data_IF_399026710111
#
_entry.id   IF_399026710111
#
_cell.length_a   1.000
_cell.length_b   1.000
_cell.length_c   1.000
_cell.angle_alpha   90.00
_cell.angle_beta   90.00
_cell.angle_gamma   90.00
#
_symmetry.space_group_name_H-M   'P 1'
#
loop_
_entity.id
_entity.type
_entity.pdbx_description
1 polymer ?
#
# COMPACT_ATOMS: atom_id res chain seq x y z
N UNK A 1 28.88 -28.11 -7.57
CA UNK A 1 29.63 -26.36 -7.38
C UNK A 1 29.10 -24.91 -8.08
N UNK A 2 27.24 -25.47 -8.72
CA UNK A 2 26.16 -24.27 -8.87
C UNK A 2 25.81 -23.04 -8.31
N UNK A 3 25.74 -23.82 -7.12
CA UNK A 3 25.09 -22.90 -6.19
C UNK A 3 25.86 -21.60 -4.76
N UNK A 4 27.35 -22.09 -4.91
CA UNK A 4 28.10 -21.24 -4.88
C UNK A 4 29.10 -19.94 -5.01
N UNK A 5 28.72 -20.02 -6.71
CA UNK A 5 29.25 -18.81 -7.03
C UNK A 5 28.09 -17.69 -7.18
N UNK A 6 26.98 -18.03 -7.56
CA UNK A 6 25.89 -16.90 -6.80
C UNK A 6 25.56 -16.38 -5.57
N UNK A 7 25.92 -17.01 -4.71
CA UNK A 7 26.16 -17.28 -2.85
C UNK A 7 27.30 -16.29 -2.69
N UNK A 8 28.65 -16.12 -3.49
CA UNK A 8 29.58 -15.23 -3.27
C UNK A 8 28.83 -14.33 -4.21
N UNK A 9 28.53 -14.09 -4.75
CA UNK A 9 28.21 -12.90 -5.70
C UNK A 9 27.11 -11.70 -4.52
N UNK A 10 26.15 -12.71 -4.05
CA UNK A 10 25.38 -12.55 -3.13
C UNK A 10 25.95 -11.61 -1.86
N UNK A 11 27.13 -12.28 -1.24
CA UNK A 11 27.71 -11.85 -0.23
C UNK A 11 28.43 -10.37 -0.10
N UNK A 12 28.88 -10.18 -1.65
CA UNK A 12 29.60 -8.93 -2.24
C UNK A 12 28.62 -8.10 -2.73
N UNK A 13 27.78 -8.12 -3.40
CA UNK A 13 26.79 -7.66 -3.28
C UNK A 13 25.57 -6.67 -2.29
N UNK A 14 26.13 -7.71 -1.08
CA UNK A 14 25.64 -7.39 0.29
C UNK A 14 26.14 -6.40 1.09
N UNK A 15 27.49 -6.71 0.92
CA UNK A 15 28.43 -5.33 1.49
C UNK A 15 28.53 -4.16 1.36
N UNK A 16 28.63 -4.03 -0.82
CA UNK A 16 28.52 -2.59 -1.88
C UNK A 16 27.18 -2.25 -1.26
N UNK A 17 25.90 -3.02 -1.15
CA UNK A 17 24.88 -2.05 -1.52
C UNK A 17 24.12 -1.98 -0.05
N UNK A 18 23.38 -0.59 0.01
CA UNK A 18 22.38 -0.53 1.12
C UNK A 18 21.61 -1.57 1.50
N UNK A 19 21.57 -1.65 2.76
CA UNK A 19 20.41 -3.19 3.08
C UNK A 19 19.60 -3.19 2.70
N UNK A 20 18.48 -1.86 2.70
CA UNK A 20 17.56 -1.73 1.81
C UNK A 20 17.33 -2.27 0.31
N UNK A 21 18.16 -1.82 -0.54
CA UNK A 21 18.36 -2.55 -1.61
C UNK A 21 18.32 -3.83 -1.77
N UNK A 22 19.27 -4.17 -1.13
CA UNK A 22 20.12 -5.36 -1.65
C UNK A 22 18.87 -6.37 -0.83
N UNK A 23 18.14 -6.03 0.47
CA UNK A 23 17.18 -7.03 0.61
C UNK A 23 15.33 -6.79 -0.14
N UNK A 24 15.60 -5.74 -0.73
CA UNK A 24 14.37 -4.95 -2.03
C UNK A 24 14.55 -6.20 -3.05
N UNK A 25 16.07 -6.17 -3.90
CA UNK A 25 16.22 -6.23 -4.96
C UNK A 25 17.05 -7.49 -5.75
N UNK A 26 17.63 -7.55 -5.05
CA UNK A 26 19.14 -8.90 -5.18
C UNK A 26 18.82 -10.01 -4.32
N UNK A 27 18.09 -10.10 -3.20
CA UNK A 27 17.90 -10.94 -2.09
C UNK A 27 16.53 -11.83 -2.66
N UNK A 28 15.59 -11.16 -3.31
CA UNK A 28 14.82 -12.10 -3.69
C UNK A 28 15.14 -13.22 -5.28
N UNK A 29 16.11 -12.82 -6.01
CA UNK A 29 16.36 -13.44 -7.08
C UNK A 29 17.26 -15.03 -6.32
N UNK A 30 16.16 -16.18 -7.67
CA UNK A 30 16.96 -17.12 -6.88
C UNK A 30 17.82 -17.31 -8.84
N UNK A 31 19.00 -18.10 -8.45
CA UNK A 31 20.06 -18.35 -9.32
C UNK A 31 20.17 -20.02 -9.86
N UNK A 32 20.35 -20.62 -11.19
CA UNK A 32 20.69 -21.29 -11.63
C UNK A 32 21.70 -21.67 -12.68
N UNK A 33 22.36 -22.65 -12.83
CA UNK A 33 23.54 -22.33 -13.82
C UNK A 33 23.47 -23.96 -14.01
N UNK A 34 23.23 -23.51 -15.60
CA UNK A 34 22.75 -24.82 -16.08
C UNK A 34 23.75 -24.72 -18.21
N UNK A 35 24.80 -25.34 -18.68
CA UNK A 35 25.66 -25.41 -19.74
C UNK A 35 26.21 -24.12 -20.03
N UNK A 36 26.86 -23.70 -18.88
CA UNK A 36 27.62 -22.47 -18.59
C UNK A 36 27.08 -20.96 -18.80
N UNK A 37 25.63 -21.36 -18.94
CA UNK A 37 24.70 -19.77 -18.38
C UNK A 37 24.50 -20.19 -17.12
N UNK A 38 24.50 -18.36 -16.34
CA UNK A 38 23.50 -18.09 -15.57
C UNK A 38 22.34 -17.60 -15.41
N UNK A 39 21.62 -18.45 -15.29
CA UNK A 39 20.04 -17.83 -14.96
C UNK A 39 19.27 -17.22 -13.55
N UNK A 40 18.87 -15.83 -13.72
CA UNK A 40 18.57 -15.61 -12.61
C UNK A 40 17.24 -15.18 -12.50
N UNK A 41 16.50 -16.03 -11.68
CA UNK A 41 14.98 -15.81 -11.90
C UNK A 41 14.78 -14.77 -10.43
N UNK A 42 13.67 -14.14 -11.31
CA UNK A 42 13.26 -12.71 -10.75
C UNK A 42 11.78 -12.84 -10.47
N UNK A 43 11.42 -12.68 -8.96
CA UNK A 43 9.30 -13.02 -8.66
C UNK A 43 8.60 -12.37 -9.78
N UNK A 44 9.00 -10.96 -10.35
CA UNK A 44 8.29 -10.06 -11.38
C UNK A 44 8.95 -9.75 -12.06
N UNK A 45 8.40 -9.35 -13.45
CA UNK A 45 8.87 -8.30 -14.25
C UNK A 45 9.74 -7.19 -14.11
N UNK A 46 9.01 -6.70 -12.81
CA UNK A 46 9.27 -5.34 -12.50
C UNK A 46 10.53 -5.68 -11.66
N UNK A 47 10.92 -6.60 -10.98
CA UNK A 47 12.39 -6.70 -10.55
C UNK A 47 13.22 -7.22 -11.21
N UNK A 48 12.84 -7.75 -12.55
CA UNK A 48 13.68 -8.30 -13.38
C UNK A 48 14.33 -7.22 -13.78
N UNK A 49 13.45 -5.98 -14.85
CA UNK A 49 13.44 -4.85 -15.64
C UNK A 49 15.00 -4.02 -14.80
N UNK A 50 14.22 -3.87 -13.03
CA UNK A 50 15.15 -2.97 -12.28
C UNK A 50 16.55 -3.48 -11.92
N UNK A 51 16.56 -4.96 -11.76
CA UNK A 51 17.95 -5.20 -11.70
C UNK A 51 18.62 -5.50 -12.74
N UNK A 52 18.25 -5.43 -13.74
CA UNK A 52 18.88 -5.49 -14.87
C UNK A 52 19.46 -4.63 -15.49
N UNK A 53 18.43 -3.45 -15.35
CA UNK A 53 18.91 -1.83 -15.57
C UNK A 53 20.05 -1.15 -14.69
N UNK A 54 19.60 -1.57 -13.55
CA UNK A 54 20.46 -1.06 -12.23
C UNK A 54 22.00 -1.68 -11.62
N UNK A 55 21.76 -3.27 -11.55
CA UNK A 55 23.10 -3.81 -11.11
C UNK A 55 23.79 -4.79 -12.18
N UNK A 56 23.37 -4.98 -13.41
CA UNK A 56 23.92 -5.72 -14.46
C UNK A 56 25.09 -5.64 -14.75
N UNK A 57 25.96 -4.13 -14.32
CA UNK A 57 27.44 -3.99 -14.37
C UNK A 57 28.03 -4.76 -12.92
N UNK A 58 27.10 -4.34 -12.46
CA UNK A 58 27.82 -4.79 -10.85
C UNK A 58 28.00 -6.62 -10.70
N UNK A 59 27.10 -7.24 -11.38
CA UNK A 59 27.03 -8.45 -11.23
C UNK A 59 28.02 -9.19 -12.57
N UNK A 60 27.98 -8.55 -13.67
CA UNK A 60 29.17 -9.08 -14.46
C UNK A 60 30.51 -8.81 -13.87
N UNK A 61 30.92 -7.47 -13.52
CA UNK A 61 31.90 -6.78 -12.56
C UNK A 61 32.18 -8.56 -11.62
N UNK A 62 31.43 -8.75 -10.81
CA UNK A 62 31.93 -9.64 -9.74
C UNK A 62 31.86 -11.24 -10.41
N UNK A 63 31.20 -11.63 -11.45
CA UNK A 63 30.88 -12.66 -12.29
C UNK A 63 32.66 -12.83 -12.88
N UNK A 64 32.82 -11.44 -13.39
CA UNK A 64 34.29 -11.78 -14.05
C UNK A 64 35.71 -12.02 -12.92
N UNK A 65 35.14 -11.63 -11.64
CA UNK A 65 35.71 -11.36 -10.55
C UNK A 65 36.32 -12.71 -10.14
N UNK A 66 35.30 -13.96 -10.23
CA UNK A 66 35.13 -15.30 -9.20
C UNK A 66 35.62 -16.11 -10.53
N UNK A 67 35.13 -15.61 -11.53
CA UNK A 67 35.42 -17.05 -13.22
C UNK A 67 36.48 -16.70 -13.87
N UNK A 68 37.31 -15.80 -14.06
CA UNK A 68 38.04 -14.96 -14.46
C UNK A 68 37.69 -15.30 -15.98
N UNK A 69 38.39 -15.90 -17.04
CA UNK A 69 38.42 -16.75 -17.97
C UNK A 69 36.85 -16.91 -18.71
N UNK A 70 36.37 -17.67 -18.05
CA UNK A 70 35.06 -18.81 -18.00
C UNK A 70 34.00 -18.21 -17.56
N UNK A 71 33.77 -17.20 -17.76
CA UNK A 71 32.57 -16.53 -17.67
C UNK A 71 31.30 -17.20 -17.82
N UNK A 72 30.07 -17.15 -17.02
CA UNK A 72 29.13 -17.87 -17.47
C UNK A 72 27.92 -16.69 -18.14
N UNK A 73 27.68 -17.14 -19.47
CA UNK A 73 26.67 -16.30 -20.04
C UNK A 73 25.40 -16.06 -19.22
N UNK A 74 24.77 -14.77 -18.66
CA UNK A 74 23.72 -14.19 -17.87
C UNK A 74 22.64 -13.95 -18.85
N UNK A 75 21.60 -15.07 -17.90
CA UNK A 75 20.18 -14.42 -18.28
C UNK A 75 19.29 -14.64 -17.38
N UNK A 76 18.41 -13.50 -17.67
CA UNK A 76 16.91 -13.09 -16.39
C UNK A 76 15.82 -13.67 -17.09
N UNK A 77 15.13 -14.20 -15.77
CA UNK A 77 13.67 -14.82 -16.67
C UNK A 77 12.67 -14.47 -14.88
N UNK A 78 11.53 -14.28 -15.84
CA UNK A 78 10.66 -14.12 -14.59
C UNK A 78 10.07 -15.61 -13.89
N UNK A 79 9.75 -15.99 -12.77
CA UNK A 79 9.55 -17.06 -12.51
C UNK A 79 10.34 -17.61 -11.03
N UNK A 80 9.98 -18.87 -10.85
CA UNK A 80 10.65 -19.47 -9.53
C UNK A 80 11.42 -20.76 -10.51
N UNK A 81 12.64 -21.40 -9.83
CA UNK A 81 13.31 -22.62 -10.01
C UNK A 81 12.49 -23.81 -10.18
N UNK A 82 12.65 -23.84 -11.66
CA UNK A 82 11.72 -25.41 -11.38
C UNK A 82 12.17 -26.80 -10.67
N UNK A 83 11.02 -27.10 -9.85
CA UNK A 83 11.55 -27.81 -9.08
C UNK A 83 11.36 -29.62 -9.20
N UNK A 84 12.53 -29.98 -9.45
CA UNK A 84 11.95 -31.24 -9.66
C UNK A 84 11.88 -32.30 -9.35
N UNK A 85 11.10 -32.43 -9.38
CA UNK A 85 10.54 -33.78 -8.29
C UNK A 85 10.96 -35.14 -8.56
N UNK A 86 11.37 -35.45 -7.08
CA UNK A 86 12.24 -36.56 -6.61
C UNK A 86 11.49 -37.98 -7.25
N UNK A 87 11.95 -38.78 -8.17
CA UNK A 87 11.48 -40.04 -8.42
C UNK A 87 10.95 -41.16 -7.15
N UNK A 88 9.84 -41.49 -7.78
CA UNK A 88 9.58 -42.14 -6.13
C UNK A 88 10.21 -43.48 -5.91
N UNK A 89 11.28 -43.76 -4.97
CA UNK A 89 11.80 -44.75 -4.37
C UNK A 89 11.13 -46.00 -3.84
N UNK A 90 11.69 -47.33 -4.11
CA UNK A 90 10.69 -48.42 -4.07
C UNK A 90 9.98 -48.81 -2.70
N UNK A 91 8.59 -48.96 -2.68
CA UNK A 91 8.00 -49.51 -1.42
C UNK A 91 9.07 -50.62 -0.81
N UNK A 92 9.03 -50.48 0.05
CA UNK A 92 9.61 -51.32 1.38
C UNK A 92 8.21 -51.96 2.38
N UNK A 93 8.19 -53.06 2.09
CA UNK A 93 7.11 -53.62 2.86
C UNK A 93 7.36 -54.04 4.52
N UNK A 94 6.03 -53.35 5.27
CA UNK A 94 5.94 -54.03 6.49
C UNK A 94 6.31 -55.20 7.04
N UNK A 95 8.22 -55.80 7.68
CA UNK A 95 8.30 -57.14 8.54
C UNK A 95 9.68 -56.45 8.73
N UNK A 96 10.23 -55.80 9.45
CA UNK A 96 11.66 -55.56 9.92
C UNK A 96 11.57 -54.16 10.51
N UNK A 97 10.82 -54.16 11.75
CA UNK A 97 11.20 -53.19 12.75
C UNK A 97 10.01 -52.97 13.94
N UNK A 98 10.21 -54.21 15.00
CA UNK A 98 10.09 -54.76 16.40
C UNK A 98 11.39 -55.01 16.74
N UNK A 99 11.94 -54.11 17.70
CA UNK A 99 12.16 -53.82 19.01
C UNK A 99 13.09 -52.57 19.28
N UNK A 100 12.71 -51.87 19.93
CA UNK A 100 13.78 -51.03 20.64
C UNK A 100 13.18 -49.56 20.52
N UNK A 101 11.87 -49.13 21.16
CA UNK A 101 12.53 -47.85 22.35
C UNK A 101 11.33 -47.73 23.01
N UNK A 102 11.13 -48.07 24.09
CA UNK A 102 10.32 -47.69 25.17
C UNK A 102 10.50 -45.80 25.16
N UNK A 103 9.78 -44.83 25.05
CA UNK A 103 9.79 -43.43 25.54
C UNK A 103 8.36 -42.81 25.67
N UNK A 104 7.98 -42.14 26.54
CA UNK A 104 6.26 -42.45 26.98
C UNK A 104 5.28 -41.71 26.55
N UNK A 105 4.56 -42.62 25.91
CA UNK A 105 3.63 -42.61 25.84
C UNK A 105 2.04 -41.01 26.07
N UNK A 106 2.93 -40.18 26.97
CA UNK A 106 1.82 -38.98 27.11
C UNK A 106 2.52 -37.73 26.53
N UNK A 107 3.73 -37.67 25.88
CA UNK A 107 3.85 -36.68 25.21
C UNK A 107 3.46 -36.27 23.87
N UNK A 108 3.15 -37.93 23.25
CA UNK A 108 2.56 -37.83 21.50
C UNK A 108 1.24 -37.29 21.71
N UNK A 109 0.81 -38.13 23.14
CA UNK A 109 -1.43 -37.58 22.87
C UNK A 109 -0.95 -35.88 23.06
N UNK A 110 -0.60 -35.16 23.59
CA UNK A 110 -0.84 -34.16 23.75
C UNK A 110 -0.54 -32.99 22.70
N UNK A 111 0.11 -33.46 21.46
CA UNK A 111 0.75 -32.75 20.32
C UNK A 111 -0.11 -33.43 19.17
N UNK A 112 -1.48 -34.29 19.52
CA UNK A 112 -2.29 -34.40 18.36
C UNK A 112 -3.35 -34.61 19.16
N UNK A 113 -3.92 -34.29 20.29
CA UNK A 113 -5.02 -33.55 20.80
C UNK A 113 -4.77 -31.98 20.05
N UNK A 114 -3.70 -31.32 20.68
CA UNK A 114 -3.90 -29.65 19.83
C UNK A 114 -3.75 -29.64 18.63
N UNK A 115 -2.96 -30.43 17.45
CA UNK A 115 -3.53 -30.45 16.23
C UNK A 115 -4.46 -31.05 16.26
N UNK A 116 -5.32 -31.54 16.78
CA UNK A 116 -6.91 -32.00 16.68
C UNK A 116 -8.11 -30.83 16.52
N UNK A 117 -7.85 -30.27 18.02
CA UNK A 117 -8.29 -29.29 17.84
C UNK A 117 -8.41 -28.28 17.35
N UNK A 118 -7.04 -27.75 16.82
CA UNK A 118 -6.77 -26.43 16.13
C UNK A 118 -7.39 -26.64 14.59
N UNK A 119 -7.48 -28.13 14.14
CA UNK A 119 -8.19 -28.30 13.02
C UNK A 119 -9.32 -28.34 12.51
N UNK A 120 -10.49 -28.40 13.89
CA UNK A 120 -11.61 -28.11 13.84
C UNK A 120 -11.96 -26.57 14.62
N UNK A 121 -11.22 -25.24 14.56
CA UNK A 121 -11.61 -24.16 14.78
C UNK A 121 -12.42 -23.85 13.13
N UNK A 122 -13.52 -23.00 13.19
CA UNK A 122 -14.44 -22.87 12.01
C UNK A 122 -13.98 -21.40 12.12
N UNK A 123 -13.25 -20.89 11.07
CA UNK A 123 -12.62 -19.33 11.14
C UNK A 123 -13.61 -18.62 9.94
N UNK A 124 -14.05 -17.65 10.53
CA UNK A 124 -15.22 -16.67 9.36
C UNK A 124 -13.75 -15.91 8.84
N UNK A 125 -13.87 -15.84 7.53
CA UNK A 125 -12.78 -15.05 6.22
C UNK A 125 -13.43 -13.44 6.67
N UNK A 126 -14.70 -13.69 6.55
CA UNK A 126 -15.20 -12.06 6.48
C UNK A 126 -14.53 -11.20 5.55
N UNK A 127 -13.72 -11.47 4.43
CA UNK A 127 -13.33 -10.59 3.45
C UNK A 127 -14.67 -10.27 2.78
N UNK A 128 -14.61 -9.19 1.98
CA UNK A 128 -15.89 -9.12 1.00
C UNK A 128 -15.62 -9.45 -0.74
N UNK A 129 -16.48 -10.43 -0.97
CA UNK A 129 -16.06 -10.81 -2.32
C UNK A 129 -16.00 -9.93 -3.43
N UNK A 130 -16.49 -8.83 -2.82
CA UNK A 130 -16.40 -7.59 -4.12
C UNK A 130 -15.33 -6.94 -4.36
N UNK A 131 -14.89 -6.82 -3.73
CA UNK A 131 -13.31 -6.67 -3.60
C UNK A 131 -12.10 -7.30 -3.94
N UNK A 132 -11.99 -7.27 -5.49
CA UNK A 132 -10.65 -8.12 -5.98
C UNK A 132 -9.97 -7.43 -6.64
N UNK A 133 -8.55 -7.93 -7.42
CA UNK A 133 -7.67 -7.59 -8.06
C UNK A 133 -7.89 -6.63 -9.13
N UNK A 134 -9.43 -7.19 -9.89
CA UNK A 134 -9.81 -6.58 -11.34
C UNK A 134 -10.65 -5.51 -11.45
N UNK A 135 -11.09 -5.13 -10.42
CA UNK A 135 -11.38 -4.38 -10.07
C UNK A 135 -10.76 -2.69 -9.20
N UNK A 136 -10.03 -3.37 -8.93
CA UNK A 136 -9.00 -2.24 -8.85
C UNK A 136 -8.20 -1.71 -9.42
N UNK A 137 -8.15 -0.02 -9.60
CA UNK A 137 -7.62 0.61 -10.66
C UNK A 137 -6.20 0.84 -10.39
N UNK A 138 -5.46 0.26 -10.90
CA UNK A 138 -3.95 1.03 -11.00
C UNK A 138 -3.72 2.26 -11.14
N UNK A 139 -2.56 2.77 -10.68
CA UNK A 139 -2.19 4.54 -10.76
C UNK A 139 -0.98 4.60 -10.17
N UNK A 140 0.13 5.34 -10.63
CA UNK A 140 1.27 5.77 -10.14
C UNK A 140 1.22 5.98 -8.39
N UNK A 141 0.00 6.79 -7.93
CA UNK A 141 -0.16 6.79 -6.72
C UNK A 141 -0.50 5.67 -5.69
N UNK A 142 -0.34 4.37 -6.68
CA UNK A 142 -0.82 3.05 -5.84
C UNK A 142 -0.57 1.74 -6.32
N UNK A 143 0.42 2.28 -7.29
CA UNK A 143 1.10 0.60 -8.36
C UNK A 143 1.99 -0.03 -7.42
N UNK A 144 2.85 0.51 -6.31
CA UNK A 144 3.80 -0.34 -5.25
C UNK A 144 3.02 -1.03 -4.18
N UNK A 145 2.32 -0.33 -3.64
CA UNK A 145 0.63 -0.87 -3.22
C UNK A 145 0.02 -2.66 -3.68
N UNK A 146 -0.26 -1.94 -4.63
CA UNK A 146 -0.70 -2.98 -5.64
C UNK A 146 0.57 -4.57 -5.83
N UNK A 147 1.32 -3.90 -6.18
CA UNK A 147 2.48 -5.43 -6.87
C UNK A 147 2.62 -5.78 -5.53
N UNK A 148 3.07 -5.22 -4.28
CA UNK A 148 3.15 -5.76 -3.09
C UNK A 148 2.11 -6.98 -2.38
N UNK A 149 0.45 -6.34 -2.63
CA UNK A 149 -0.50 -6.68 -2.62
C UNK A 149 -0.65 -8.34 -3.37
N UNK A 150 -0.39 -8.45 -4.59
CA UNK A 150 -0.39 -9.27 -5.67
C UNK A 150 0.96 -10.46 -5.18
N UNK A 151 1.66 -9.49 -5.08
CA UNK A 151 3.31 -10.62 -4.20
C UNK A 151 2.81 -11.52 -3.06
N UNK A 152 2.18 -10.72 -2.32
CA UNK A 152 1.72 -11.86 -0.44
C UNK A 152 0.76 -12.42 -1.01
N UNK A 153 -0.34 -12.51 -2.06
CA UNK A 153 -1.28 -13.09 -2.42
C UNK A 153 -1.33 -14.63 -3.54
N UNK A 154 -0.12 -14.03 -3.89
CA UNK A 154 0.76 -15.37 -4.46
C UNK A 154 1.72 -16.34 -3.85
N UNK A 155 2.01 -15.79 -2.67
CA UNK A 155 3.30 -16.51 -1.78
C UNK A 155 2.91 -16.02 -0.13
N UNK A 156 1.68 -16.46 0.25
CA UNK A 156 1.76 -15.97 1.63
C UNK A 156 2.50 -16.36 2.56
N UNK A 157 3.26 -15.60 3.70
CA UNK A 157 4.25 -15.94 4.91
C UNK A 157 5.65 -15.84 3.86
N UNK A 158 5.72 -15.95 3.21
CA UNK A 158 6.76 -16.24 2.38
C UNK A 158 7.74 -14.59 1.74
N UNK A 159 6.62 -13.61 1.12
CA UNK A 159 6.96 -12.65 0.81
C UNK A 159 6.17 -11.17 1.68
N UNK A 160 7.04 -10.25 2.18
CA UNK A 160 6.33 -9.15 2.75
C UNK A 160 6.00 -9.35 3.61
N UNK A 161 6.35 -10.03 4.79
CA UNK A 161 5.62 -10.73 5.91
C UNK A 161 5.95 -9.50 7.49
N UNK A 162 5.85 -8.56 8.17
CA UNK A 162 4.09 -8.12 7.61
C UNK A 162 4.05 -7.23 6.17
N UNK A 163 3.20 -7.03 5.66
CA UNK A 163 2.75 -6.13 4.68
C UNK A 163 1.78 -4.52 5.59
N UNK A 164 2.54 -3.40 5.24
CA UNK A 164 1.64 -2.70 6.14
C UNK A 164 1.61 -1.61 4.81
N UNK A 165 -0.19 -1.57 4.77
CA UNK A 165 -0.44 -0.13 3.64
C UNK A 165 -1.13 1.30 4.82
N UNK A 166 -0.13 2.14 4.43
CA UNK A 166 -0.91 3.15 5.22
C UNK A 166 -0.97 4.64 3.84
N UNK A 167 -1.72 5.45 4.23
CA UNK A 167 -2.04 6.74 3.48
C UNK A 167 -3.54 7.02 4.09
N UNK A 168 -4.07 8.21 3.48
CA UNK A 168 -5.25 9.14 4.25
C UNK A 168 -6.47 7.77 3.83
N UNK A 169 -7.83 8.73 4.53
CA UNK A 169 -8.75 7.68 4.77
C UNK A 169 -9.09 7.73 3.43
N UNK A 170 -9.92 6.35 2.89
CA UNK A 170 -10.41 6.01 1.43
C UNK A 170 -9.71 6.21 0.42
N UNK A 171 -8.60 5.67 0.67
CA UNK A 171 -7.69 5.47 -0.96
C UNK A 171 -7.27 4.18 -1.24
N UNK A 172 -8.30 3.56 -1.03
CA UNK A 172 -8.24 1.92 -1.37
C UNK A 172 -7.70 1.16 -0.44
N UNK A 173 -6.99 1.60 0.66
CA UNK A 173 -6.16 0.63 1.55
C UNK A 173 -7.31 -0.76 1.51
N UNK A 174 -8.38 -0.42 2.51
CA UNK A 174 -9.63 -1.98 2.84
C UNK A 174 -9.78 -3.14 1.37
N UNK A 175 -9.51 -2.18 0.60
CA UNK A 175 -9.97 -2.92 -1.34
C UNK A 175 -8.41 -3.50 -1.42
N UNK A 176 -7.31 -3.27 -1.28
CA UNK A 176 -5.93 -3.94 -1.13
C UNK A 176 -6.44 -5.23 -0.81
N UNK A 177 -6.91 -4.83 0.59
CA UNK A 177 -6.58 -5.99 2.11
C UNK A 177 -7.90 -6.73 1.50
N UNK A 178 -8.88 -6.65 1.34
CA UNK A 178 -9.60 -7.37 0.37
C UNK A 178 -9.35 -8.68 -0.42
N UNK A 179 -8.48 -7.41 -1.37
CA UNK A 179 -8.41 -8.32 -2.72
C UNK A 179 -7.32 -9.46 -2.03
N UNK A 180 -6.48 -9.19 -1.54
CA UNK A 180 -5.34 -10.16 -0.89
C UNK A 180 -6.04 -10.92 -0.67
N UNK A 181 -6.97 -11.23 0.55
CA UNK A 181 -8.03 -11.92 1.02
C UNK A 181 -8.36 -13.15 -0.03
N UNK A 182 -9.04 -12.64 -0.81
CA UNK A 182 -10.03 -13.41 -2.03
C UNK A 182 -9.20 -13.97 -2.31
N UNK A 183 -7.73 -13.66 -3.00
CA UNK A 183 -7.14 -14.18 -3.67
C UNK A 183 -6.24 -15.40 -3.39
N UNK A 184 -5.62 -14.94 -1.68
CA UNK A 184 -5.39 -16.20 -0.82
C UNK A 184 -6.55 -17.34 -0.91
N UNK A 185 -7.77 -17.13 -1.16
CA UNK A 185 -8.89 -18.12 -0.62
C UNK A 185 -9.29 -18.92 -1.91
N UNK A 186 -9.11 -17.98 -3.38
CA UNK A 186 -9.26 -18.57 -3.92
C UNK A 186 -8.21 -19.19 -4.97
N UNK A 187 -6.69 -18.83 -4.94
CA UNK A 187 -5.46 -19.78 -4.86
C UNK A 187 -5.54 -21.41 -4.06
N UNK A 188 -6.10 -21.05 -2.38
CA UNK A 188 -6.31 -21.71 -1.52
C UNK A 188 -7.50 -22.22 -0.99
N UNK A 189 -8.28 -22.92 -1.00
CA UNK A 189 -9.43 -22.72 -0.51
C UNK A 189 -9.88 -23.04 1.02
N UNK A 190 -9.11 -23.98 1.27
CA UNK A 190 -8.81 -24.59 2.98
C UNK A 190 -7.87 -23.32 3.88
N UNK A 191 -7.36 -22.04 3.20
CA UNK A 191 -6.79 -21.33 3.61
C UNK A 191 -7.67 -20.41 4.89
N UNK A 192 -7.27 -20.77 5.82
CA UNK A 192 -7.64 -19.97 7.33
C UNK A 192 -7.55 -18.40 6.76
N UNK A 193 -8.20 -17.57 6.15
CA UNK A 193 -7.92 -16.13 6.02
C UNK A 193 -8.85 -15.41 6.94
N UNK A 194 -8.65 -14.57 7.69
CA UNK A 194 -9.46 -14.01 8.93
C UNK A 194 -9.18 -12.31 8.26
N UNK A 195 -10.26 -11.50 8.12
CA UNK A 195 -10.29 -9.80 7.98
C UNK A 195 -10.99 -9.57 8.90
N UNK A 196 -10.19 -8.35 9.64
CA UNK A 196 -11.42 -7.69 10.33
C UNK A 196 -10.42 -5.90 10.78
N UNK A 197 -11.56 -5.37 11.11
CA UNK A 197 -10.92 -3.97 12.12
C UNK A 197 -10.18 -3.77 13.37
N UNK A 198 -9.00 -3.41 13.71
CA UNK A 198 -8.53 -3.64 14.88
C UNK A 198 -9.65 -3.52 15.96
N UNK A 199 -10.46 -3.01 16.28
CA UNK A 199 -11.66 -2.95 16.97
C UNK A 199 -12.36 -4.42 17.89
N UNK A 200 -12.12 -4.52 16.55
CA UNK A 200 -12.98 -6.28 16.29
C UNK A 200 -12.11 -7.39 17.46
N UNK A 201 -10.75 -6.98 17.29
CA UNK A 201 -9.22 -7.82 17.89
C UNK A 201 -9.62 -7.61 19.14
N UNK A 202 -10.06 -6.14 19.78
CA UNK A 202 -10.12 -5.82 20.68
C UNK A 202 -11.30 -6.34 22.17
N UNK A 203 -12.45 -6.03 20.81
CA UNK A 203 -14.45 -6.83 21.40
C UNK A 203 -13.76 -8.07 21.61
N UNK A 204 -13.47 -9.10 20.68
CA UNK A 204 -13.66 -10.25 20.83
C UNK A 204 -12.01 -10.69 22.28
N UNK A 205 -11.34 -10.39 22.67
CA UNK A 205 -10.32 -9.78 23.56
C UNK A 205 -11.35 -9.99 24.56
N UNK A 206 -11.59 -8.63 25.27
CA UNK A 206 -12.65 -8.87 26.00
C UNK A 206 -13.28 -9.42 26.08
N UNK A 207 -14.64 -9.54 25.55
CA UNK A 207 -15.52 -10.84 25.40
C UNK A 207 -14.55 -12.15 25.74
N UNK A 208 -13.67 -12.67 25.35
CA UNK A 208 -12.97 -13.97 26.13
C UNK A 208 -12.11 -13.65 27.56
N UNK A 209 -11.91 -12.65 28.07
CA UNK A 209 -11.40 -12.40 29.29
C UNK A 209 -12.99 -12.49 29.82
N UNK A 210 -13.44 -11.93 30.20
CA UNK A 210 -15.40 -12.00 31.10
C UNK A 210 -15.91 -12.99 30.83
N UNK A 211 -15.76 -14.06 29.86
CA UNK A 211 -15.66 -15.19 29.70
C UNK A 211 -14.79 -16.60 30.06
N UNK A 212 -13.96 -16.31 30.63
CA UNK A 212 -12.58 -17.06 30.79
C UNK A 212 -12.22 -17.46 29.82
N UNK A 213 -12.07 -17.62 28.72
CA UNK A 213 -11.48 -18.01 26.99
C UNK A 213 -10.73 -17.92 26.13
N UNK A 214 -9.93 -17.09 27.53
CA UNK A 214 -8.79 -16.38 27.05
C UNK A 214 -7.84 -16.97 26.00
N UNK A 215 -7.37 -18.68 26.41
CA UNK A 215 -6.84 -19.57 25.80
C UNK A 215 -7.80 -20.04 24.36
N UNK A 216 -8.54 -19.61 24.14
CA UNK A 216 -9.79 -20.16 22.69
C UNK A 216 -9.51 -18.61 21.89
N UNK A 217 -9.32 -18.00 22.58
CA UNK A 217 -9.27 -16.74 21.67
C UNK A 217 -7.53 -16.69 21.33
N UNK A 218 -7.00 -17.27 21.96
CA UNK A 218 -5.47 -17.23 21.54
C UNK A 218 -5.34 -18.60 20.42
N UNK A 219 -5.59 -19.20 20.71
CA UNK A 219 -5.59 -20.38 19.50
C UNK A 219 -6.65 -20.24 18.47
N UNK A 220 -7.55 -19.14 18.31
CA UNK A 220 -7.88 -18.95 17.13
C UNK A 220 -7.28 -18.10 16.03
N UNK A 221 -7.15 -17.08 16.79
CA UNK A 221 -5.79 -16.16 16.40
C UNK A 221 -5.17 -16.74 15.62
N UNK A 222 -3.89 -17.39 16.61
CA UNK A 222 -2.66 -18.13 16.24
C UNK A 222 -2.73 -19.03 15.29
N UNK A 223 -4.24 -19.29 14.78
CA UNK A 223 -3.86 -20.90 13.69
C UNK A 223 -4.86 -20.64 12.30
N UNK A 224 -4.74 -18.77 12.06
CA UNK A 224 -5.39 -18.31 10.68
C UNK A 224 -3.88 -18.47 9.93
N UNK A 225 -4.24 -18.70 8.87
CA UNK A 225 -2.98 -19.05 7.82
C UNK A 225 -2.51 -17.73 7.33
N UNK A 226 -3.79 -16.30 6.99
CA UNK A 226 -3.54 -14.92 6.91
C UNK A 226 -4.39 -14.38 8.08
N UNK A 227 -4.00 -13.37 8.41
CA UNK A 227 -5.03 -12.22 9.54
C UNK A 227 -4.82 -10.61 8.64
N UNK A 228 -6.10 -10.27 8.33
CA UNK A 228 -5.83 -8.94 8.11
C UNK A 228 -6.33 -8.41 9.08
N UNK A 229 -5.88 -7.27 9.31
CA UNK A 229 -6.22 -6.39 9.95
C UNK A 229 -6.48 -4.66 9.50
N UNK A 230 -7.47 -4.19 9.54
CA UNK A 230 -7.65 -2.86 8.84
C UNK A 230 -7.77 -1.59 10.09
N UNK A 231 -7.10 -0.62 9.95
CA UNK A 231 -7.01 0.25 10.62
C UNK A 231 -6.54 0.33 12.34
N UNK A 232 -4.83 -0.10 12.33
CA UNK A 232 -4.54 -0.33 13.48
C UNK A 232 -4.39 0.84 14.01
N UNK A 233 -4.62 1.69 14.12
CA UNK A 233 -4.38 3.09 14.86
C UNK A 233 -5.32 2.92 15.96
N UNK A 234 -6.70 2.26 16.06
CA UNK A 234 -7.65 2.07 16.69
C UNK A 234 -7.20 1.26 17.77
N UNK A 235 -5.71 0.48 17.87
CA UNK A 235 -4.94 -0.03 19.36
C UNK A 235 -4.62 1.38 19.89
N UNK A 236 -4.79 2.40 19.57
CA UNK A 236 -4.20 3.53 20.27
C UNK A 236 -4.64 3.62 21.88
N UNK A 237 -3.79 3.53 22.96
CA UNK A 237 -4.12 3.86 24.49
C UNK A 237 -4.83 2.62 24.88
N UNK A 238 -4.75 1.48 24.24
CA UNK A 238 -5.73 -0.06 24.71
C UNK A 238 -4.41 -0.66 25.33
N UNK A 239 -3.40 -0.40 26.07
CA UNK A 239 -2.20 -1.26 26.39
C UNK A 239 -2.21 -2.65 26.80
N UNK A 240 -3.63 -3.55 27.46
CA UNK A 240 -3.62 -4.60 27.37
C UNK A 240 -3.82 -5.65 26.01
N UNK A 241 -4.39 -4.61 25.28
CA UNK A 241 -5.19 -5.16 23.60
C UNK A 241 -3.74 -5.14 23.20
N UNK A 242 -2.83 -4.09 23.03
CA UNK A 242 -1.59 -4.12 22.50
C UNK A 242 -0.50 -5.01 22.63
N UNK A 243 -0.60 -5.70 23.72
CA UNK A 243 0.22 -6.45 24.53
C UNK A 243 -0.32 -7.96 24.37
N UNK A 244 -1.30 -8.65 23.87
CA UNK A 244 -2.11 -9.40 22.98
C UNK A 244 -1.52 -9.87 22.28
N UNK A 245 -2.00 -8.50 21.58
CA UNK A 245 -1.74 -8.58 19.66
C UNK A 245 -0.44 -8.79 19.95
N UNK A 246 0.63 -8.09 20.18
CA UNK A 246 1.99 -8.37 19.84
C UNK A 246 2.18 -10.18 20.20
N UNK A 247 2.11 -10.64 20.81
CA UNK A 247 2.07 -11.99 21.32
C UNK A 247 1.50 -12.71 20.10
N UNK A 248 0.48 -12.72 19.49
CA UNK A 248 -0.37 -13.09 18.43
C UNK A 248 0.24 -12.94 17.59
N UNK A 249 0.95 -11.58 17.02
CA UNK A 249 1.68 -10.89 15.97
C UNK A 249 2.92 -11.90 15.53
N UNK A 250 3.56 -12.10 16.86
CA UNK A 250 5.11 -12.66 16.84
C UNK A 250 4.88 -14.02 16.69
N UNK A 251 3.55 -14.56 17.54
CA UNK A 251 3.49 -16.24 16.62
C UNK A 251 3.04 -16.73 15.61
N UNK A 252 2.50 -15.74 14.91
CA UNK A 252 2.10 -15.52 13.68
C UNK A 252 3.10 -15.18 12.36
N UNK A 253 4.21 -14.49 12.90
CA UNK A 253 5.33 -14.38 12.33
C UNK A 253 5.91 -15.71 11.93
N UNK A 254 6.30 -16.07 13.19
CA UNK A 254 7.50 -17.31 13.76
C UNK A 254 6.70 -18.68 13.05
N UNK A 255 5.27 -18.89 12.85
CA UNK A 255 5.28 -19.46 12.05
C UNK A 255 4.56 -19.31 10.36
N UNK A 256 5.46 -18.65 10.19
CA UNK A 256 5.46 -18.18 8.32
C UNK A 256 3.83 -17.49 8.27
N UNK A 257 3.33 -17.31 8.87
CA UNK A 257 1.80 -17.13 8.92
C UNK A 257 1.77 -15.45 8.41
N UNK A 258 0.77 -15.03 7.30
CA UNK A 258 1.05 -13.77 6.36
C UNK A 258 0.18 -13.25 7.59
N UNK A 259 0.57 -11.41 7.62
CA UNK A 259 -0.06 -10.61 8.16
C UNK A 259 -0.11 -9.55 7.21
N UNK A 260 -1.28 -9.00 7.35
CA UNK A 260 -1.54 -7.78 6.41
C UNK A 260 -2.18 -6.61 7.39
N UNK A 261 -1.41 -4.98 7.48
CA UNK A 261 -2.07 -4.20 8.12
C UNK A 261 -2.36 -2.78 7.57
N UNK A 262 -3.26 -2.35 8.01
CA UNK A 262 -3.50 -0.93 7.21
C UNK A 262 -3.85 0.81 8.54
N UNK A 263 -3.20 1.57 7.72
CA UNK A 263 -3.36 2.47 8.85
C UNK A 263 -3.60 3.76 8.19
N UNK A 264 -3.87 5.00 8.51
CA UNK A 264 -4.21 5.82 8.39
C UNK A 264 -2.80 6.79 8.24
N UNK A 265 -1.83 6.41 8.89
CA UNK A 265 -0.52 6.87 8.90
C UNK A 265 0.79 5.59 9.19
N UNK A 266 1.85 6.89 9.23
CA UNK A 266 3.22 5.95 9.45
C UNK A 266 3.22 5.06 10.39
N UNK A 267 3.78 3.46 10.24
CA UNK A 267 3.79 3.37 11.75
C UNK A 267 4.41 3.96 13.01
N UNK A 268 5.33 4.79 12.41
CA UNK A 268 5.81 5.39 13.85
C UNK A 268 5.26 6.46 14.47
N UNK A 269 4.43 7.03 13.08
CA UNK A 269 3.91 8.34 13.68
C UNK A 269 2.80 8.11 14.24
N UNK A 270 2.20 6.29 14.87
CA UNK A 270 0.77 5.96 15.24
C UNK A 270 0.75 6.74 16.70
N UNK A 271 0.31 7.75 17.66
CA UNK A 271 0.49 8.39 19.02
C UNK A 271 -0.46 6.55 19.38
N UNK A 272 -0.10 6.96 20.71
CA UNK A 272 -0.76 5.65 21.82
C UNK A 272 -0.71 4.53 21.24
N UNK A 273 0.25 3.95 20.67
CA UNK A 273 0.85 2.62 20.06
C UNK A 273 2.51 2.23 20.67
N UNK A 274 2.69 1.19 21.51
CA UNK A 274 3.78 1.03 21.92
C UNK A 274 4.70 0.74 20.74
N UNK A 275 6.24 1.23 21.48
CA UNK A 275 7.10 1.58 20.32
C UNK A 275 7.70 -0.22 19.63
N UNK A 276 7.37 -1.26 20.69
CA UNK A 276 8.26 -2.61 20.39
C UNK A 276 6.86 -2.98 19.26
N UNK A 277 5.36 -2.54 18.95
CA UNK A 277 4.81 -3.25 17.80
C UNK A 277 4.75 -2.22 16.90
N UNK A 278 5.26 -0.54 16.76
CA UNK A 278 5.40 0.17 15.58
C UNK A 278 7.00 -0.63 14.81
N UNK A 279 8.10 -0.87 15.87
CA UNK A 279 8.89 -1.59 15.80
C UNK A 279 8.67 -2.96 14.81
N UNK A 280 7.69 -3.60 14.89
CA UNK A 280 7.26 -5.05 14.48
C UNK A 280 6.75 -4.73 13.27
N UNK A 281 5.88 -3.79 13.48
CA UNK A 281 4.41 -3.18 11.82
C UNK A 281 5.97 -2.91 10.66
N UNK A 282 6.64 -1.99 11.46
CA UNK A 282 8.04 -1.88 10.28
C UNK A 282 8.78 -2.65 9.99
N UNK A 283 8.74 -4.05 10.24
CA UNK A 283 9.75 -5.09 9.87
C UNK A 283 10.05 -5.86 8.39
N UNK A 284 8.41 -5.62 7.99
CA UNK A 284 8.24 -5.93 6.49
C UNK A 284 8.44 -5.19 5.39
N UNK A 285 7.56 -5.07 4.78
CA UNK A 285 7.24 -3.78 3.80
C UNK A 285 5.98 -2.67 4.38
N UNK A 286 6.19 -1.78 3.92
CA UNK A 286 5.95 -0.39 4.23
C UNK A 286 5.73 0.39 2.81
N UNK A 287 4.39 0.15 2.83
CA UNK A 287 3.89 1.34 1.89
C UNK A 287 2.93 2.23 1.50
N UNK A 288 3.32 3.34 1.14
CA UNK A 288 2.18 4.35 0.77
C UNK A 288 1.12 4.19 0.15
N UNK A 289 -0.04 4.63 -0.32
CA UNK A 289 -1.59 4.93 -0.80
C UNK A 289 -1.49 6.17 -0.67
N UNK A 290 -1.12 6.72 -1.70
CA UNK A 290 -1.43 7.83 -2.11
C UNK A 290 -2.52 8.50 -2.54
N UNK A 291 -2.99 9.85 -2.77
CA UNK A 291 -4.34 10.16 -3.49
C UNK A 291 -3.81 9.93 -4.96
N UNK A 292 -5.07 9.71 -5.88
CA UNK A 292 -4.99 9.12 -7.34
C UNK A 292 -4.93 10.53 -7.95
N UNK A 293 -4.08 10.65 -8.94
CA UNK A 293 -3.75 11.45 -9.84
C UNK A 293 -5.33 11.95 -10.72
N UNK A 294 -5.36 12.70 -11.71
CA UNK A 294 -6.63 13.17 -12.53
C UNK A 294 -6.95 11.81 -13.40
N UNK A 295 -6.03 11.33 -14.32
CA UNK A 295 -6.40 10.64 -14.87
C UNK A 295 -6.86 8.98 -14.31
N UNK A 296 -6.01 8.89 -12.97
CA UNK A 296 -6.77 7.74 -11.90
C UNK A 296 -7.92 7.71 -11.17
N UNK A 297 -8.52 9.09 -11.20
CA UNK A 297 -9.67 9.79 -10.78
C UNK A 297 -10.42 9.13 -11.74
N UNK A 298 -10.52 9.99 -12.98
CA UNK A 298 -11.58 9.38 -14.31
C UNK A 298 -11.43 7.85 -14.58
N UNK A 299 -10.53 6.89 -14.50
CA UNK A 299 -10.24 5.37 -14.66
C UNK A 299 -11.43 4.83 -13.44
N UNK A 300 -11.31 5.20 -12.13
CA UNK A 300 -11.69 4.78 -10.82
C UNK A 300 -13.81 5.07 -11.28
N UNK A 301 -13.86 6.13 -11.77
CA UNK A 301 -15.04 6.87 -11.45
C UNK A 301 -15.86 5.87 -12.98
N UNK A 302 -15.02 5.62 -13.91
CA UNK A 302 -15.42 5.02 -14.82
C UNK A 302 -15.51 3.43 -15.08
N UNK A 303 -14.58 2.80 -14.17
CA UNK A 303 -14.76 1.69 -13.75
C UNK A 303 -15.63 1.39 -12.87
N UNK A 304 -16.10 2.45 -11.79
CA UNK A 304 -17.19 1.57 -10.92
C UNK A 304 -19.04 2.46 -11.35
N UNK A 305 -18.91 3.32 -12.41
CA UNK A 305 -19.58 3.12 -13.16
C UNK A 305 -20.31 1.16 -14.05
N UNK A 306 -18.84 1.43 -14.61
CA UNK A 306 -19.24 0.09 -15.00
C UNK A 306 -19.91 -1.19 -14.62
N UNK A 307 -19.12 -0.93 -13.06
CA UNK A 307 -19.78 -1.64 -12.02
C UNK A 307 -20.84 -1.90 -11.65
N UNK A 308 -22.01 -0.66 -12.12
CA UNK A 308 -23.07 -0.50 -11.69
C UNK A 308 -24.18 -0.71 -12.88
N UNK A 309 -23.26 -1.03 -14.17
CA UNK A 309 -24.17 -1.36 -15.55
C UNK A 309 -24.44 0.39 -16.33
N UNK A 310 -23.92 1.28 -15.85
CA UNK A 310 -24.18 3.01 -16.07
C UNK A 310 -23.23 3.21 -17.01
N UNK A 311 -23.31 3.39 -17.88
CA UNK A 311 -22.47 4.32 -19.70
C UNK A 311 -22.15 5.61 -18.75
N UNK A 312 -21.31 5.96 -18.44
CA UNK A 312 -20.96 6.93 -18.17
C UNK A 312 -19.72 7.81 -19.09
N UNK A 313 -20.00 9.38 -19.58
CA UNK A 313 -19.15 8.98 -21.11
C UNK A 313 -18.12 9.70 -20.35
N UNK A 314 -16.71 9.85 -20.75
CA UNK A 314 -15.64 10.24 -20.62
C UNK A 314 -15.92 11.89 -20.08
N UNK A 315 -16.40 12.96 -20.79
CA UNK A 315 -16.49 14.04 -20.18
C UNK A 315 -17.32 14.74 -18.93
N UNK A 316 -17.95 13.63 -18.73
CA UNK A 316 -18.71 13.78 -17.15
C UNK A 316 -17.59 13.05 -16.41
N UNK A 317 -17.19 11.83 -16.34
CA UNK A 317 -16.61 11.07 -15.56
C UNK A 317 -14.91 12.67 -15.23
N UNK A 318 -14.79 13.20 -16.19
CA UNK A 318 -13.39 14.01 -16.17
C UNK A 318 -14.18 15.05 -15.75
N UNK A 319 -15.18 15.43 -15.60
CA UNK A 319 -15.92 17.00 -15.11
C UNK A 319 -15.93 16.61 -13.57
N UNK A 320 -16.18 15.41 -12.99
CA UNK A 320 -16.49 14.85 -11.56
C UNK A 320 -15.26 14.93 -10.76
N UNK A 321 -14.16 13.79 -11.55
CA UNK A 321 -12.53 14.04 -11.11
C UNK A 321 -12.14 15.39 -11.16
N UNK A 322 -12.10 16.04 -12.26
CA UNK A 322 -11.81 17.11 -12.11
C UNK A 322 -12.19 18.28 -10.71
N UNK A 323 -13.65 18.16 -10.69
CA UNK A 323 -14.26 19.27 -9.28
C UNK A 323 -13.94 18.38 -7.99
N UNK A 324 -13.91 17.21 -8.34
CA UNK A 324 -13.83 16.45 -6.62
C UNK A 324 -11.99 15.64 -6.53
N UNK A 325 -11.42 16.57 -6.18
CA UNK A 325 -9.75 16.09 -5.89
C UNK A 325 -9.78 15.05 -4.23
N UNK A 326 -10.58 14.96 -4.11
CA UNK A 326 -10.46 14.19 -2.19
C UNK A 326 -10.07 12.87 -2.54
N UNK A 327 -11.08 12.00 -1.83
CA UNK A 327 -10.49 10.95 -1.76
C UNK A 327 -11.41 9.60 -2.62
N UNK A 328 -10.67 8.33 -2.83
CA UNK A 328 -11.80 7.99 -3.97
C UNK A 328 -13.16 7.60 -3.25
N UNK A 329 -13.31 7.19 -2.29
CA UNK A 329 -14.53 7.31 -1.05
C UNK A 329 -15.53 8.30 -1.32
N UNK A 330 -14.90 9.38 -1.45
CA UNK A 330 -15.66 10.75 -1.88
C UNK A 330 -16.28 10.78 -3.21
N UNK A 331 -15.16 10.28 -4.28
CA UNK A 331 -15.60 10.11 -6.12
C UNK A 331 -16.67 9.34 -6.18
N UNK A 332 -16.69 8.01 -5.17
CA UNK A 332 -17.69 6.63 -5.34
C UNK A 332 -19.38 7.54 -4.59
N UNK A 333 -18.91 8.30 -3.22
CA UNK A 333 -20.33 8.87 -2.65
C UNK A 333 -20.91 9.75 -3.54
N UNK A 334 -20.21 10.82 -4.54
CA UNK A 334 -20.63 11.80 -5.83
C UNK A 334 -21.46 10.71 -6.95
N UNK A 335 -20.41 9.50 -7.59
CA UNK A 335 -21.29 9.09 -8.39
C UNK A 335 -23.03 8.25 -8.43
N UNK A 336 -22.32 7.73 -6.67
CA UNK A 336 -24.17 7.01 -6.57
C UNK A 336 -24.96 8.28 -6.02
N UNK A 337 -24.81 9.07 -6.19
CA UNK A 337 -25.35 10.61 -5.89
C UNK A 337 -26.23 11.15 -7.08
N UNK A 338 -25.02 10.81 -7.98
CA UNK A 338 -25.59 10.73 -9.70
C UNK A 338 -26.24 10.18 -10.19
N UNK A 339 -25.79 8.74 -9.79
CA UNK A 339 -26.87 7.64 -10.32
C UNK A 339 -28.12 7.13 -9.89
N UNK A 340 -27.91 7.67 -8.34
CA UNK A 340 -29.47 7.92 -7.64
C UNK A 340 -30.63 8.48 -8.03
N UNK A 341 -29.73 9.89 -8.28
CA UNK A 341 -30.93 10.73 -9.05
C UNK A 341 -31.38 10.37 -10.82
N UNK A 342 -30.11 10.23 -11.34
CA UNK A 342 -30.59 9.73 -12.97
C UNK A 342 -31.53 8.71 -12.72
N UNK A 343 -31.80 7.61 -11.67
CA UNK A 343 -32.95 6.38 -11.68
C UNK A 343 -33.79 7.00 -11.14
N UNK A 344 -33.94 8.51 -10.61
CA UNK A 344 -35.02 8.84 -9.44
C UNK A 344 -35.64 9.68 -10.94
N UNK A 345 -34.96 10.48 -11.71
CA UNK A 345 -35.60 11.22 -12.66
C UNK A 345 -35.80 10.64 -13.97
N UNK A 346 -35.25 9.51 -14.32
CA UNK A 346 -35.02 9.01 -15.24
C UNK A 346 -34.34 10.42 -16.60
N UNK A 347 -33.45 11.04 -16.05
CA UNK A 347 -33.27 12.29 -17.11
C UNK A 347 -31.64 11.30 -17.66
N UNK A 348 -30.75 11.47 -18.46
CA UNK A 348 -29.40 11.53 -18.70
C UNK A 348 -28.45 11.79 -17.75
N UNK A 349 -27.21 11.34 -18.20
CA UNK A 349 -26.43 11.72 -17.28
C UNK A 349 -24.83 12.71 -17.83
N UNK A 350 -25.80 14.02 -18.00
CA UNK A 350 -24.85 15.31 -18.80
C UNK A 350 -24.24 15.48 -17.40
N UNK A 351 -23.24 16.31 -18.25
CA UNK A 351 -22.38 17.87 -17.00
C UNK A 351 -23.51 18.66 -16.20
N UNK A 352 -24.49 19.18 -17.23
CA UNK A 352 -25.61 20.00 -16.19
C UNK A 352 -26.14 19.38 -15.08
N UNK A 353 -26.44 18.05 -15.66
CA UNK A 353 -27.07 17.31 -15.05
C UNK A 353 -26.47 16.90 -13.46
N UNK A 354 -25.15 16.39 -13.64
CA UNK A 354 -24.07 16.58 -12.61
C UNK A 354 -23.79 17.95 -11.62
N UNK A 355 -24.46 19.01 -12.31
CA UNK A 355 -23.53 20.11 -11.40
C UNK A 355 -25.03 20.29 -10.78
N UNK A 356 -25.92 19.73 -10.92
CA UNK A 356 -27.38 19.64 -10.28
C UNK A 356 -27.32 19.12 -9.43
N UNK A 357 -27.32 17.83 -10.04
CA UNK A 357 -27.26 16.57 -8.94
C UNK A 357 -26.06 16.71 -7.33
N UNK A 358 -24.72 17.35 -7.74
CA UNK A 358 -23.67 17.42 -6.49
C UNK A 358 -23.72 19.50 -6.24
N UNK A 359 -24.87 19.67 -6.76
CA UNK A 359 -24.84 21.28 -6.27
C UNK A 359 -23.85 21.57 -4.96
N UNK A 360 -24.91 20.87 -3.98
CA UNK A 360 -23.99 21.09 -2.81
C UNK A 360 -22.92 20.90 -2.15
N UNK A 361 -22.45 19.52 -2.83
CA UNK A 361 -21.36 19.18 -2.77
C UNK A 361 -19.87 20.03 -3.29
N UNK A 362 -20.27 20.65 -4.27
CA UNK A 362 -19.71 21.66 -5.04
C UNK A 362 -19.35 22.51 -4.56
N UNK A 363 -20.17 23.71 -4.09
CA UNK A 363 -20.41 24.85 -3.29
C UNK A 363 -20.22 24.74 -1.57
N UNK A 364 -19.71 23.20 -1.44
CA UNK A 364 -18.99 23.40 -0.19
C UNK A 364 -17.64 23.05 -0.22
N UNK A 365 -16.99 22.40 -1.33
CA UNK A 365 -15.62 22.56 -1.94
C UNK A 365 -15.36 24.11 -2.30
N UNK A 366 -16.32 25.12 -2.89
CA UNK A 366 -15.87 26.34 -3.19
C UNK A 366 -15.94 26.86 -1.90
N UNK A 367 -16.70 26.46 -0.90
CA UNK A 367 -16.15 27.38 0.68
C UNK A 367 -15.16 26.95 1.19
N UNK A 368 -14.82 26.47 1.03
CA UNK A 368 -13.32 24.83 1.68
C UNK A 368 -12.13 25.89 0.82
N UNK A 369 -11.96 26.24 -0.31
CA UNK A 369 -10.72 26.40 -0.64
C UNK A 369 -11.12 28.16 -0.92
N UNK A 370 -10.62 28.98 -0.23
CA UNK A 370 -10.81 30.71 -0.46
C UNK A 370 -9.50 30.69 -0.49
N UNK A 371 -8.96 32.14 -1.23
CA UNK A 371 -7.84 32.55 -1.22
C UNK A 371 -7.43 32.81 -0.26
N UNK A 372 -7.67 33.38 0.62
CA UNK A 372 -7.51 33.70 2.69
C UNK A 372 -7.09 32.04 2.73
N UNK A 373 -7.72 31.05 2.70
CA UNK A 373 -7.63 29.97 3.38
C UNK A 373 -5.89 29.20 2.92
N UNK A 374 -5.60 29.90 1.50
CA UNK A 374 -4.83 28.86 1.04
C UNK A 374 -3.52 29.83 1.53
N UNK A 375 -4.04 31.09 1.59
CA UNK A 375 -2.95 32.18 2.06
C UNK A 375 -2.30 31.67 3.57
N UNK A 376 -3.81 31.60 5.04
CA UNK A 376 -3.13 30.99 5.65
C UNK A 376 -2.51 29.89 5.95
N UNK A 377 -3.23 28.60 5.21
CA UNK A 377 -2.26 27.23 5.08
C UNK A 377 -0.57 27.72 4.68
N UNK A 378 -0.60 28.41 3.39
CA UNK A 378 0.79 28.58 3.23
C UNK A 378 1.33 28.89 4.38
N UNK A 379 1.11 30.27 5.04
CA UNK A 379 1.68 30.56 6.04
C UNK A 379 1.95 30.26 7.25
N UNK A 380 1.55 29.36 7.29
CA UNK A 380 1.56 28.12 8.72
C UNK A 380 2.30 27.23 8.26
N UNK A 381 2.39 26.79 7.05
CA UNK A 381 3.11 25.72 6.31
C UNK A 381 4.57 25.96 6.71
N UNK A 382 5.02 27.47 6.18
CA UNK A 382 6.11 27.98 5.97
C UNK A 382 6.74 28.68 7.20
N UNK A 383 6.06 28.96 8.38
CA UNK A 383 6.19 29.39 9.51
C UNK A 383 6.35 30.89 9.53
N UNK A 384 5.89 31.54 8.07
CA UNK A 384 5.60 32.78 7.96
C UNK A 384 4.12 33.42 8.12
N UNK A 385 4.26 35.18 8.53
CA UNK A 385 3.02 35.55 8.95
C UNK A 385 2.45 36.02 7.45
N UNK A 386 0.52 35.81 7.63
CA UNK A 386 0.15 36.23 6.19
C UNK A 386 0.64 37.31 5.69
N UNK A 387 0.39 38.61 6.74
CA UNK A 387 1.29 39.95 6.55
C UNK A 387 2.12 39.94 5.44
N UNK A 388 2.80 39.10 5.44
CA UNK A 388 4.72 38.87 4.88
C UNK A 388 4.34 38.50 3.45
N UNK A 389 3.14 37.58 3.06
CA UNK A 389 2.66 36.68 1.81
C UNK A 389 2.31 38.16 0.87
N UNK A 390 1.46 39.41 1.51
CA UNK A 390 1.02 40.17 1.39
C UNK A 390 1.92 42.15 0.55
N UNK A 391 2.67 41.52 1.39
CA UNK A 391 4.45 42.57 1.88
C UNK A 391 4.74 42.61 0.21
N UNK A 392 5.29 44.00 0.37
CA UNK A 392 6.40 44.36 -0.88
C UNK A 392 8.17 43.28 -1.05
N UNK A 393 8.12 42.73 0.36
CA UNK A 393 9.30 42.25 0.29
C UNK A 393 9.64 40.89 -0.59
N UNK A 394 10.99 40.84 -1.16
CA UNK A 394 11.37 40.33 -2.44
C UNK A 394 12.42 38.69 -2.07
N UNK A 395 12.67 38.91 -0.23
CA UNK A 395 13.53 37.90 -0.12
C UNK A 395 12.65 35.99 -0.48
N UNK A 396 14.07 35.66 -0.58
CA UNK A 396 13.89 33.98 -1.19
C UNK A 396 12.47 33.49 -0.30
N UNK A 397 12.61 33.55 0.86
CA UNK A 397 11.85 33.24 2.33
C UNK A 397 10.54 33.66 2.10
N UNK A 398 10.56 34.44 1.81
CA UNK A 398 8.90 35.26 1.49
C UNK A 398 8.42 34.95 -0.33
N UNK A 399 9.53 35.55 -0.62
CA UNK A 399 9.26 35.14 -2.84
C UNK A 399 8.33 33.62 -2.64
N UNK A 400 9.22 32.29 -1.97
CA UNK A 400 9.15 31.26 -2.20
C UNK A 400 7.41 31.05 -2.44
N UNK A 401 7.03 31.23 -0.20
CA UNK A 401 5.70 30.74 -0.14
C UNK A 401 4.54 31.27 -1.43
N UNK A 402 4.60 32.89 -1.27
CA UNK A 402 3.78 33.77 -2.04
C UNK A 402 3.67 32.92 -3.51
N UNK A 403 4.33 33.16 -4.09
CA UNK A 403 4.75 32.20 -5.44
C UNK A 403 3.91 30.95 -5.51
N UNK A 404 4.04 30.22 -4.96
CA UNK A 404 2.79 28.97 -4.00
C UNK A 404 1.84 28.92 -3.77
N UNK A 405 1.73 30.05 -3.24
CA UNK A 405 -0.15 30.55 -2.69
C UNK A 405 -0.69 30.71 -3.96
N UNK A 406 0.12 31.68 -4.64
CA UNK A 406 -0.62 32.31 -6.20
C UNK A 406 -1.09 31.21 -7.29
N UNK A 407 0.15 30.38 -6.96
CA UNK A 407 -0.35 29.05 -8.29
C UNK A 407 -0.93 27.93 -7.75
N UNK A 408 -1.17 28.37 -6.14
CA UNK A 408 -2.11 27.05 -6.01
C UNK A 408 -3.61 27.61 -5.83
N UNK A 409 -3.51 29.06 -5.56
CA UNK A 409 -5.22 29.98 -5.83
C UNK A 409 -5.51 30.18 -7.35
N UNK A 410 -4.60 29.60 -8.39
CA UNK A 410 -4.97 29.49 -9.80
C UNK A 410 -5.36 28.70 -9.87
N UNK A 411 -4.72 27.57 -9.11
CA UNK A 411 -5.29 25.60 -9.36
C UNK A 411 -6.66 25.11 -8.59
N UNK A 412 -6.58 25.83 -7.45
CA UNK A 412 -7.77 25.41 -6.86
C UNK A 412 -8.57 26.70 -6.74
N UNK A 413 -8.91 27.59 -7.02
CA UNK A 413 -10.08 28.13 -7.05
C UNK A 413 -10.31 28.81 -8.47
N UNK A 414 -11.83 29.58 -8.96
CA UNK A 414 -12.40 29.89 -9.83
C UNK A 414 -11.67 31.09 -10.07
N UNK A 415 -10.76 31.90 -9.34
CA UNK A 415 -10.71 33.34 -9.21
C UNK A 415 -9.68 33.72 -10.65
N UNK A 416 -9.73 34.56 -11.10
CA UNK A 416 -9.29 35.19 -12.32
C UNK A 416 -7.62 35.94 -11.63
N UNK A 417 -6.87 35.52 -12.98
CA UNK A 417 -5.15 35.98 -12.07
C UNK A 417 -5.17 37.98 -12.45
N UNK A 418 -6.13 39.02 -12.73
CA UNK A 418 -6.12 40.17 -11.64
C UNK A 418 -6.99 39.69 -10.16
N UNK A 419 -8.07 39.05 -10.07
CA UNK A 419 -8.61 38.84 -8.85
C UNK A 419 -7.40 38.39 -7.70
N UNK A 420 -6.79 37.22 -8.10
CA UNK A 420 -5.79 36.61 -7.45
C UNK A 420 -4.38 37.38 -7.15
N UNK A 421 -4.10 38.50 -8.17
CA UNK A 421 -3.24 39.40 -7.97
C UNK A 421 -3.71 40.99 -6.67
N UNK A 422 -4.98 40.82 -6.81
CA UNK A 422 -5.15 42.00 -5.68
C UNK A 422 -5.52 41.50 -4.19
N UNK A 423 -5.60 40.02 -4.27
CA UNK A 423 -5.27 39.10 -2.84
C UNK A 423 -4.62 38.92 -2.16
N UNK A 424 -3.24 39.06 -3.22
CA UNK A 424 -2.23 39.19 -2.90
C UNK A 424 -1.17 40.55 -2.45
N UNK A 425 -2.30 41.58 -2.43
CA UNK A 425 -1.40 42.85 -2.04
C UNK A 425 -1.45 43.92 -3.39
N UNK A 426 -2.42 43.76 -4.34
CA UNK A 426 -2.59 44.46 -5.11
C UNK A 426 -1.38 43.92 -6.51
N UNK A 427 -1.34 42.86 -6.88
CA UNK A 427 0.07 42.92 -7.74
C UNK A 427 -0.89 42.36 -9.11
N UNK A 428 -0.27 42.78 -10.09
CA UNK A 428 -0.27 42.73 -11.64
C UNK A 428 -0.78 41.21 -11.69
N UNK A 429 -1.66 40.89 -12.43
CA UNK A 429 -1.91 39.49 -13.53
C UNK A 429 -0.55 39.01 -14.05
N UNK A 430 0.27 39.56 -14.47
CA UNK A 430 1.54 39.22 -15.17
C UNK A 430 2.45 38.42 -13.64
N UNK A 431 2.72 39.50 -12.66
CA UNK A 431 2.84 38.97 -11.65
C UNK A 431 2.86 37.30 -11.44
N UNK A 432 1.60 37.21 -10.60
CA UNK A 432 0.80 35.94 -10.98
C UNK A 432 1.18 35.15 -11.66
N UNK A 433 0.76 35.10 -13.02
CA UNK A 433 1.39 34.65 -14.45
C UNK A 433 2.92 34.25 -14.08
N UNK A 434 3.53 34.72 -13.78
CA UNK A 434 4.94 34.20 -13.87
C UNK A 434 5.27 33.47 -12.65
N UNK A 435 4.44 33.75 -11.51
CA UNK A 435 4.64 32.95 -10.36
C UNK A 435 4.47 31.29 -10.38
N UNK A 436 2.86 31.55 -11.51
CA UNK A 436 2.23 29.69 -11.77
C UNK A 436 3.69 29.36 -12.22
N UNK A 437 4.25 29.93 -13.66
CA UNK A 437 5.29 29.38 -14.36
C UNK A 437 6.30 29.28 -13.89
N UNK A 438 6.99 30.06 -12.82
CA UNK A 438 8.14 29.84 -12.38
C UNK A 438 7.97 28.54 -11.26
N UNK A 439 6.48 28.61 -10.55
CA UNK A 439 6.12 27.16 -9.53
C UNK A 439 6.39 25.68 -10.54
N UNK A 440 5.44 25.87 -11.78
CA UNK A 440 5.45 24.93 -12.68
C UNK A 440 6.98 23.95 -12.95
N UNK A 441 8.08 25.19 -13.77
CA UNK A 441 8.88 25.00 -13.96
C UNK A 441 10.29 24.48 -12.44
N UNK A 442 10.07 24.67 -11.35
CA UNK A 442 10.24 24.17 -10.11
C UNK A 442 9.66 23.32 -9.78
N UNK A 443 8.52 22.69 -9.79
CA UNK A 443 8.32 21.41 -9.90
C UNK A 443 9.11 20.16 -10.15
N UNK A 444 8.78 20.15 -11.31
CA UNK A 444 9.88 19.10 -12.47
C UNK A 444 11.75 19.64 -11.82
N UNK A 445 12.14 20.87 -11.68
CA UNK A 445 13.39 20.55 -11.31
C UNK A 445 13.93 20.25 -10.23
N UNK A 446 12.82 20.55 -8.59
CA UNK A 446 13.40 20.47 -7.45
C UNK A 446 12.23 19.59 -6.64
N UNK A 447 12.41 18.26 -5.95
CA UNK A 447 11.56 17.61 -5.60
C UNK A 447 11.11 18.19 -4.10
N UNK A 448 12.10 19.28 -3.27
CA UNK A 448 11.40 19.55 -2.17
C UNK A 448 10.27 20.73 -2.54
N UNK A 449 10.27 21.50 -3.61
CA UNK A 449 9.34 21.98 -4.18
C UNK A 449 8.13 21.27 -4.84
N UNK A 450 8.04 20.22 -5.32
CA UNK A 450 6.95 18.99 -5.70
C UNK A 450 6.22 18.66 -4.33
N UNK A 451 7.03 18.23 -3.25
CA UNK A 451 6.52 17.41 -2.08
C UNK A 451 5.90 18.62 -1.33
N UNK A 452 6.41 19.46 -1.23
CA UNK A 452 5.77 21.06 -0.92
C UNK A 452 4.33 21.25 -1.31
N UNK A 453 4.57 21.14 -2.34
CA UNK A 453 3.61 21.80 -3.54
C UNK A 453 2.34 20.48 -3.56
N UNK A 454 2.35 19.69 -3.49
CA UNK A 454 1.39 17.88 -2.92
C UNK A 454 1.26 18.03 -1.83
N UNK A 455 1.74 18.67 -0.24
CA UNK A 455 1.40 18.23 0.73
C UNK A 455 0.42 19.42 0.79
N UNK A 456 0.81 20.81 0.46
CA UNK A 456 -0.57 21.69 0.64
C UNK A 456 -1.58 21.51 0.06
N UNK A 457 -1.40 20.95 -0.94
CA UNK A 457 -2.96 20.76 -2.27
C UNK A 457 -3.53 19.56 -1.11
N UNK A 458 -2.76 18.38 -0.68
CA UNK A 458 -3.49 17.91 0.94
C UNK A 458 -4.29 18.00 1.54
N UNK A 459 -3.81 19.49 2.14
CA UNK A 459 -4.10 20.02 3.55
C UNK A 459 -5.48 20.75 2.78
N UNK A 460 -5.14 21.41 1.83
CA UNK A 460 -6.41 22.28 1.22
C UNK A 460 -7.66 21.85 1.16
N UNK A 461 -7.16 20.65 0.58
CA UNK A 461 -8.25 20.02 -0.54
C UNK A 461 -9.01 18.69 0.89
N UNK A 462 -8.64 18.77 2.37
CA UNK A 462 -8.76 18.03 3.32
C UNK A 462 -9.84 18.60 4.49
#
# INVERSE_FOLDING_TARGET
>A
MSSSLWLQCMQQLQEELPATEFSMWVRPLQAEINDNTLTLFAPNRFVLDWVRDKYINSINRLLQEYCGNDIPSLRFEVGSKPVVAPKPAPVRTKADLAAESSAPAQLQKTWDDEASAIANINHRSNVNPKHKFNNFVEGKSNQLGLAAARQVADNPGAAYNPLFLYGGTGLGKTHLLHAVGNAIVDNKPNAKVVYMHSERFVQDMVKALQNNAIEEFKRYYRSVDALLIDDIQFFANKERSQEEFFHTFNALLEGNQQIILTSDRYPKEISGVEDRLKSRFGWGLTVAIEPPELETRVAILMKKAEDHQINLADEVAFFIAKRLRSNVRELEGALNRVIANANFTGRPITIDFVREALRDLLALQEKLVTIDNIQKTVAEYYKIKVADLLSKRRSRSVARPRQLAMALSKELTNHSLPEIGDAFGGRDHTTVLHACRKIEQLREESHDIKEDYSNLIRTLSS
#
